data_IF_529509072480
#
_entry.id   IF_529509072480
#
_cell.length_a   1.000
_cell.length_b   1.000
_cell.length_c   1.000
_cell.angle_alpha   90.00
_cell.angle_beta   90.00
_cell.angle_gamma   90.00
#
_symmetry.space_group_name_H-M   'P 1'
#
loop_
_entity.id
_entity.type
_entity.pdbx_description
1 polymer ?
#
# COMPACT_ATOMS: atom_id res chain seq x y z
N UNK A 1 9.97 -20.51 6.32
CA UNK A 1 8.87 -19.36 5.89
C UNK A 1 9.59 -17.93 6.32
N UNK A 2 10.28 -17.27 5.14
CA UNK A 2 10.64 -16.10 5.38
C UNK A 2 9.47 -15.13 6.24
N UNK A 3 9.99 -14.47 6.99
CA UNK A 3 9.37 -13.05 7.76
C UNK A 3 10.04 -11.87 7.75
N UNK A 4 9.97 -11.23 6.65
CA UNK A 4 10.02 -9.58 6.75
C UNK A 4 9.32 -8.60 7.52
N UNK A 5 9.47 -7.50 8.04
CA UNK A 5 9.18 -6.60 8.79
C UNK A 5 7.59 -6.79 8.91
N UNK A 6 7.76 -7.88 9.97
CA UNK A 6 6.18 -8.09 10.31
C UNK A 6 5.60 -9.36 9.39
N UNK A 7 5.86 -9.16 8.13
CA UNK A 7 4.88 -9.78 6.59
C UNK A 7 5.45 -11.24 6.84
N UNK A 8 4.51 -12.11 6.57
CA UNK A 8 4.60 -13.66 5.99
C UNK A 8 5.06 -13.33 4.41
N UNK A 9 6.06 -13.91 4.10
CA UNK A 9 6.72 -13.79 2.69
C UNK A 9 5.57 -15.46 2.63
N UNK A 10 5.04 -15.56 0.48
CA UNK A 10 4.80 -16.46 0.16
C UNK A 10 6.27 -17.14 -0.10
N UNK A 11 6.11 -18.80 -0.36
CA UNK A 11 7.23 -19.83 -0.24
C UNK A 11 7.74 -19.69 -1.34
N UNK A 12 6.14 -19.65 -2.37
CA UNK A 12 6.53 -20.47 -3.59
C UNK A 12 6.65 -19.58 -4.67
N UNK A 13 6.70 -18.29 -4.04
CA UNK A 13 6.94 -16.90 -5.21
C UNK A 13 8.32 -16.54 -5.22
N UNK A 14 8.90 -16.07 -6.89
CA UNK A 14 9.78 -15.81 -6.51
C UNK A 14 10.36 -14.50 -5.82
N UNK A 15 11.70 -14.45 -5.22
CA UNK A 15 11.81 -13.26 -4.40
C UNK A 15 11.55 -11.87 -4.51
N UNK A 16 11.35 -11.29 -6.00
CA UNK A 16 10.96 -10.61 -6.49
C UNK A 16 9.62 -10.31 -6.41
N UNK A 17 9.09 -11.39 -6.64
CA UNK A 17 7.41 -10.70 -6.49
C UNK A 17 6.95 -11.13 -4.91
N UNK A 18 7.60 -11.87 -4.51
CA UNK A 18 7.38 -11.86 -2.97
C UNK A 18 7.30 -10.46 -2.14
N UNK A 19 8.47 -9.95 -2.20
CA UNK A 19 8.75 -8.29 -1.67
C UNK A 19 7.59 -7.79 -1.98
N UNK A 20 7.16 -7.74 -3.26
CA UNK A 20 5.64 -6.67 -3.15
C UNK A 20 4.81 -6.83 -2.59
N UNK A 21 4.90 -8.41 -1.60
CA UNK A 21 3.30 -8.43 -0.52
C UNK A 21 3.92 -7.55 0.93
N UNK A 22 4.81 -6.85 0.86
CA UNK A 22 5.20 -5.82 1.77
C UNK A 22 4.77 -4.42 1.44
N UNK A 23 3.93 -3.96 2.17
CA UNK A 23 3.14 -2.55 2.21
C UNK A 23 4.49 -1.52 1.89
N UNK A 24 4.77 -0.60 0.67
CA UNK A 24 5.35 0.19 0.54
C UNK A 24 6.52 -0.37 -0.74
N UNK A 25 6.62 -1.68 -0.78
CA UNK A 25 7.65 -1.75 -2.06
C UNK A 25 6.87 -2.40 -2.99
N UNK A 26 7.12 -2.36 -4.34
CA UNK A 26 6.15 -2.24 -5.54
C UNK A 26 7.35 -3.25 -6.17
N UNK A 27 7.16 -3.58 -7.70
CA UNK A 27 8.28 -4.17 -8.37
C UNK A 27 9.13 -3.46 -8.59
N UNK A 28 9.43 -1.97 -8.89
CA UNK A 28 10.72 -1.93 -9.00
C UNK A 28 11.79 -1.87 -7.47
N UNK A 29 10.96 -1.23 -6.75
CA UNK A 29 11.65 -0.86 -5.35
C UNK A 29 11.91 -2.68 -5.15
N UNK A 30 11.21 -3.71 -5.22
CA UNK A 30 11.68 -4.62 -5.24
C UNK A 30 13.21 -5.44 -5.62
N UNK A 31 13.01 -5.04 -6.97
CA UNK A 31 14.35 -5.46 -7.92
C UNK A 31 15.52 -4.67 -7.39
N UNK A 32 15.28 -3.23 -6.88
CA UNK A 32 16.37 -2.02 -6.49
C UNK A 32 16.84 -3.27 -5.25
N UNK A 33 16.05 -3.59 -4.11
CA UNK A 33 16.53 -4.46 -2.66
C UNK A 33 17.14 -5.48 -3.18
N UNK A 34 17.04 -6.65 -3.89
CA UNK A 34 17.09 -7.48 -4.72
C UNK A 34 18.69 -7.12 -4.96
N UNK A 35 19.13 -6.21 -6.08
CA UNK A 35 19.70 -5.79 -6.64
C UNK A 35 20.95 -5.53 -5.50
N UNK A 36 20.95 -4.87 -4.60
CA UNK A 36 21.25 -4.36 -3.17
C UNK A 36 21.94 -5.41 -2.10
N UNK A 37 21.16 -6.23 -1.97
CA UNK A 37 21.32 -7.66 -1.39
C UNK A 37 22.20 -8.87 -2.13
N UNK A 38 22.45 -8.17 -3.48
CA UNK A 38 23.04 -9.27 -4.16
C UNK A 38 22.51 -10.98 -4.36
N UNK A 39 21.57 -10.83 -4.29
CA UNK A 39 20.28 -12.08 -4.21
C UNK A 39 19.75 -12.09 -6.36
N UNK A 40 19.98 -13.63 -6.43
CA UNK A 40 18.85 -13.88 -7.70
C UNK A 40 17.67 -13.52 -7.41
N UNK A 41 17.05 -12.48 -8.61
CA UNK A 41 15.69 -12.95 -8.40
C UNK A 41 14.99 -13.23 -8.79
N UNK A 42 15.18 -14.54 -9.35
CA UNK A 42 14.48 -15.48 -9.83
C UNK A 42 13.98 -16.89 -8.37
N UNK A 43 15.09 -16.72 -7.72
CA UNK A 43 15.22 -17.83 -6.78
C UNK A 43 14.57 -17.39 -6.18
N UNK A 44 13.92 -18.44 -5.56
CA UNK A 44 11.94 -18.35 -4.80
C UNK A 44 12.52 -18.24 -3.13
N UNK A 45 11.53 -17.69 -2.65
CA UNK A 45 11.59 -17.44 -0.89
C UNK A 45 12.05 -19.26 -0.47
N UNK A 46 11.72 -19.76 -0.68
CA UNK A 46 12.05 -21.25 0.29
C UNK A 46 13.42 -21.42 -0.10
N UNK A 47 13.67 -21.69 -1.01
CA UNK A 47 15.29 -21.30 -1.28
C UNK A 47 16.39 -20.45 -0.60
N UNK A 48 15.95 -19.37 -0.31
CA UNK A 48 16.43 -18.19 0.68
C UNK A 48 17.53 -18.95 1.67
N UNK A 49 18.75 -18.56 2.37
CA UNK A 49 19.11 -18.85 3.39
C UNK A 49 18.86 -17.79 4.48
N UNK A 50 19.08 -18.18 5.89
CA UNK A 50 19.03 -17.07 6.63
C UNK A 50 20.07 -15.91 6.13
N UNK A 51 21.11 -16.05 5.62
CA UNK A 51 21.91 -15.03 5.78
C UNK A 51 21.17 -14.11 4.50
N UNK A 52 21.02 -14.24 3.50
CA UNK A 52 20.03 -14.01 2.46
C UNK A 52 18.68 -13.49 2.81
N UNK A 53 17.82 -13.89 3.49
CA UNK A 53 16.92 -12.87 4.72
C UNK A 53 17.56 -11.65 5.52
N UNK A 54 18.23 -12.23 6.07
CA UNK A 54 19.16 -11.12 7.08
C UNK A 54 19.43 -10.20 5.79
N UNK A 55 20.23 -10.35 4.62
CA UNK A 55 20.40 -9.13 4.05
C UNK A 55 19.63 -8.40 3.02
N UNK A 56 18.06 -9.00 2.88
CA UNK A 56 17.07 -8.34 2.51
C UNK A 56 16.71 -7.18 4.10
N UNK A 57 16.81 -7.87 4.52
CA UNK A 57 15.90 -7.53 6.13
C UNK A 57 16.70 -5.98 6.33
N UNK A 58 18.07 -5.96 6.49
CA UNK A 58 19.17 -4.82 6.26
C UNK A 58 18.91 -3.79 5.06
N UNK A 59 18.32 -4.00 4.08
CA UNK A 59 18.40 -3.20 3.02
C UNK A 59 16.95 -2.11 3.27
N UNK A 60 15.93 -3.44 3.27
CA UNK A 60 14.63 -2.77 3.85
C UNK A 60 14.79 -1.55 4.73
N UNK A 61 15.37 -2.72 6.10
CA UNK A 61 14.96 -1.13 7.47
C UNK A 61 16.31 -0.07 7.05
N UNK A 62 17.11 0.07 6.65
CA UNK A 62 17.86 1.28 5.96
C UNK A 62 17.39 1.88 5.08
N UNK A 63 16.84 1.78 3.89
CA UNK A 63 16.64 2.69 2.79
C UNK A 63 15.29 2.51 2.54
N UNK A 64 14.33 1.96 3.42
CA UNK A 64 12.77 2.21 2.80
C UNK A 64 12.30 2.49 4.33
N UNK A 65 10.65 3.37 3.94
CA UNK A 65 9.88 2.96 4.46
C UNK A 65 8.72 2.09 4.67
N UNK A 66 8.59 1.30 5.28
CA UNK A 66 7.34 0.00 4.65
C UNK A 66 6.58 -0.24 5.81
N UNK A 67 5.31 -0.84 5.74
CA UNK A 67 4.73 -1.18 6.68
C UNK A 67 4.15 -0.28 7.93
N UNK A 68 4.27 -0.22 8.65
CA UNK A 68 3.74 0.26 9.99
C UNK A 68 3.93 1.67 9.99
N UNK A 69 5.12 1.69 9.59
CA UNK A 69 5.71 3.29 9.66
C UNK A 69 5.08 3.89 8.43
N UNK A 70 5.23 3.50 6.99
CA UNK A 70 4.83 4.05 6.36
C UNK A 70 3.10 4.08 6.21
N UNK A 71 2.44 3.56 6.73
CA UNK A 71 1.14 3.52 7.16
C UNK A 71 0.70 4.64 7.74
N UNK A 72 1.98 5.06 9.12
CA UNK A 72 1.75 6.12 10.00
C UNK A 72 2.13 7.49 9.23
N UNK A 73 3.21 7.29 8.01
CA UNK A 73 3.64 8.48 7.52
C UNK A 73 2.33 8.81 6.69
N UNK A 74 1.58 8.36 5.73
CA UNK A 74 0.82 8.47 4.88
C UNK A 74 -0.31 8.81 5.74
N UNK A 75 -0.70 8.52 7.04
CA UNK A 75 -1.88 9.01 7.65
C UNK A 75 -1.74 10.29 8.23
N UNK A 76 -0.59 10.39 8.66
CA UNK A 76 -0.41 11.76 9.26
C UNK A 76 -0.01 12.97 8.07
N UNK A 77 0.34 12.38 7.09
CA UNK A 77 0.20 13.56 6.10
C UNK A 77 -1.32 13.71 5.49
N UNK A 78 -2.21 13.10 5.74
CA UNK A 78 -3.46 13.09 5.36
C UNK A 78 -4.06 14.02 6.52
N UNK A 79 -3.77 13.71 7.78
CA UNK A 79 -4.72 14.37 9.04
C UNK A 79 -3.62 16.14 8.40
N UNK A 80 -2.39 16.21 8.47
CA UNK A 80 -1.48 17.53 7.96
C UNK A 80 -2.45 18.60 6.84
N UNK A 81 -2.75 17.63 6.01
CA UNK A 81 -3.55 18.50 4.70
C UNK A 81 -4.94 19.02 5.50
N UNK A 82 -5.90 17.93 6.17
CA UNK A 82 -7.20 18.15 6.77
C UNK A 82 -7.31 19.72 7.82
N UNK A 83 -5.70 19.71 8.85
CA UNK A 83 -5.67 20.39 9.90
C UNK A 83 -5.35 21.36 9.17
N UNK A 84 -4.84 21.92 8.05
CA UNK A 84 -4.53 23.13 7.54
C UNK A 84 -5.52 23.29 6.51
N UNK A 85 -6.30 22.35 6.36
CA UNK A 85 -7.80 22.98 5.71
C UNK A 85 -7.59 23.27 3.73
N UNK A 86 -6.37 22.46 3.95
CA UNK A 86 -6.75 22.71 1.89
C UNK A 86 -7.48 21.93 1.72
N UNK A 87 -8.09 22.00 0.03
CA UNK A 87 -8.77 21.71 -0.78
C UNK A 87 -8.51 20.36 -0.63
N UNK A 88 -7.27 19.55 -0.57
CA UNK A 88 -7.29 17.98 -0.57
C UNK A 88 -7.56 17.34 0.85
N UNK A 89 -7.18 18.41 1.87
CA UNK A 89 -7.77 17.49 3.21
C UNK A 89 -9.04 17.61 3.47
N UNK A 90 -9.90 18.86 2.63
CA UNK A 90 -11.20 18.89 2.84
C UNK A 90 -12.30 17.59 1.60
N UNK A 91 -11.59 17.09 0.83
CA UNK A 91 -12.03 15.99 0.16
C UNK A 91 -11.42 14.86 0.49
N UNK A 92 -10.78 14.72 1.30
CA UNK A 92 -10.33 13.80 2.16
C UNK A 92 -11.13 13.54 3.25
N UNK A 93 -11.31 14.46 4.36
CA UNK A 93 -12.72 14.73 5.55
C UNK A 93 -13.96 13.95 4.85
N UNK A 94 -14.03 14.67 3.77
CA UNK A 94 -15.86 14.04 3.02
C UNK A 94 -15.79 12.61 2.57
N UNK A 95 -14.53 12.04 2.25
CA UNK A 95 -14.33 10.77 1.00
C UNK A 95 -14.78 10.80 -0.37
N UNK A 96 -14.24 12.01 -1.02
CA UNK A 96 -14.66 12.74 -2.10
C UNK A 96 -12.89 11.77 -2.86
N UNK A 97 -13.34 11.79 -4.07
CA UNK A 97 -12.07 12.38 -5.26
C UNK A 97 -10.95 13.50 -4.83
N UNK A 98 -9.72 13.08 -4.88
CA UNK A 98 -9.10 14.42 -4.28
C UNK A 98 -8.17 15.04 -5.53
N UNK A 99 -7.98 14.49 -6.58
CA UNK A 99 -7.61 14.61 -7.91
C UNK A 99 -8.31 15.19 -9.04
N UNK A 100 -9.63 16.33 -8.70
CA UNK A 100 -10.07 16.90 -9.68
C UNK A 100 -11.07 15.83 -10.45
N UNK A 101 -11.72 14.62 -9.89
CA UNK A 101 -12.05 13.45 -10.38
C UNK A 101 -14.00 13.67 -10.60
N UNK A 102 -14.33 13.20 -11.75
CA UNK A 102 -15.59 13.80 -11.49
C UNK A 102 -16.56 12.89 -10.86
N UNK A 103 -17.34 13.70 -9.81
CA UNK A 103 -17.99 13.12 -8.72
C UNK A 103 -19.51 12.53 -9.38
N UNK A 104 -20.61 13.22 -10.25
CA UNK A 104 -21.55 12.96 -10.80
C UNK A 104 -21.66 11.64 -11.11
N UNK A 105 -21.16 10.97 -11.91
CA UNK A 105 -21.11 9.45 -12.43
C UNK A 105 -20.48 8.29 -11.36
N UNK A 106 -19.17 8.23 -11.59
CA UNK A 106 -18.52 7.12 -11.05
C UNK A 106 -17.81 7.87 -9.74
N UNK A 107 -16.51 7.67 -9.08
CA UNK A 107 -15.97 7.76 -8.15
C UNK A 107 -15.90 6.88 -7.09
N UNK A 108 -16.63 5.85 -7.42
CA UNK A 108 -16.87 4.86 -6.44
C UNK A 108 -16.05 3.92 -5.06
N UNK A 109 -14.71 3.93 -5.81
CA UNK A 109 -13.41 4.07 -5.20
C UNK A 109 -13.41 4.57 -3.71
N UNK A 110 -13.73 6.13 -3.84
CA UNK A 110 -13.83 6.57 -2.55
C UNK A 110 -14.90 6.72 -2.04
N UNK A 111 -16.19 7.03 -3.02
CA UNK A 111 -17.46 6.89 -2.43
C UNK A 111 -18.14 5.84 -1.63
N UNK A 112 -17.34 4.75 -2.52
CA UNK A 112 -18.18 3.27 -1.87
C UNK A 112 -19.09 3.28 -2.64
N UNK A 113 -19.78 1.87 -2.15
CA UNK A 113 -20.96 1.11 -2.56
C UNK A 113 -22.23 2.26 -3.32
N UNK A 114 -23.18 2.45 -4.27
CA UNK A 114 -24.17 2.87 -4.25
C UNK A 114 -25.13 2.91 -3.33
N UNK A 115 -25.81 3.87 -2.26
CA UNK A 115 -26.61 3.57 -1.24
C UNK A 115 -27.82 3.97 -1.95
N UNK A 116 -29.28 3.48 -1.68
CA UNK A 116 -30.50 3.62 -2.18
C UNK A 116 -31.06 3.80 -1.06
N UNK A 117 -31.62 5.13 -0.47
CA UNK A 117 -32.28 5.52 0.38
C UNK A 117 -34.04 5.32 0.37
N UNK A 118 -33.98 4.49 1.44
CA UNK A 118 -35.99 3.94 0.92
C UNK A 118 -36.56 4.60 0.56
N UNK A 119 -36.72 5.94 1.61
CA UNK A 119 -37.61 7.31 2.19
C UNK A 119 -37.92 7.99 0.39
N UNK A 120 -37.32 7.58 -0.35
CA UNK A 120 -37.15 8.08 -1.60
C UNK A 120 -38.24 7.39 -2.67
N UNK A 121 -38.45 6.44 -2.54
CA UNK A 121 -39.41 5.65 -3.29
C UNK A 121 -40.66 6.04 -3.17
N UNK A 122 -41.07 6.65 -1.88
CA UNK A 122 -42.49 6.69 -2.05
C UNK A 122 -43.29 7.70 -2.67
N UNK A 123 -42.74 8.40 -3.67
CA UNK A 123 -43.08 9.56 -4.38
C UNK A 123 -43.59 8.67 -5.92
N UNK A 124 -43.59 7.29 -6.07
CA UNK A 124 -43.50 6.71 -6.95
C UNK A 124 -45.19 5.71 -6.91
N UNK A 125 -45.99 6.39 -6.03
CA UNK A 125 -47.28 5.31 -6.11
C UNK A 125 -48.15 6.35 -7.51
#
# INVERSE_FOLDING_TARGET
MARLVGVDLPRDKRTEIALTYIFGIGRASALEIIEKAGIDPAQRIRDLSDADVQKLRGVIEKEYRVEGALRTEVAMNIKRLMDIGSYRGIRHRRGLPVRGQRTSTNARTRKGPKKTVAGKKKATK
#
